data_IF_560591537220
#
_entry.id   IF_560591537220
#
_cell.length_a   1.000
_cell.length_b   1.000
_cell.length_c   1.000
_cell.angle_alpha   90.00
_cell.angle_beta   90.00
_cell.angle_gamma   90.00
#
_symmetry.space_group_name_H-M   'P 1'
#
loop_
_entity.id
_entity.type
_entity.pdbx_description
1 polymer ?
#
# COMPACT_ATOMS: atom_id res chain seq x y z
N UNK A 1 -6.46 33.51 -5.42
CA UNK A 1 -8.01 32.93 -6.07
C UNK A 1 -8.31 32.05 -5.16
N UNK A 2 -9.50 32.30 -4.69
CA UNK A 2 -10.25 31.41 -3.51
C UNK A 2 -10.75 29.82 -4.28
N UNK A 3 -11.36 28.75 -3.29
CA UNK A 3 -11.55 27.97 -4.09
C UNK A 3 -12.82 27.95 -4.68
N UNK A 4 -13.52 28.70 -4.07
CA UNK A 4 -14.80 29.26 -4.13
C UNK A 4 -15.31 30.17 -5.64
N UNK A 5 -13.96 30.67 -6.14
CA UNK A 5 -13.82 31.82 -7.92
C UNK A 5 -13.84 30.66 -8.73
N UNK A 6 -13.05 29.18 -8.21
CA UNK A 6 -13.01 27.84 -9.28
C UNK A 6 -14.79 27.63 -9.30
N UNK A 7 -15.22 27.60 -8.66
CA UNK A 7 -16.69 27.03 -8.77
C UNK A 7 -17.82 27.50 -9.29
N UNK A 8 -17.36 28.88 -9.25
CA UNK A 8 -18.80 30.04 -10.11
C UNK A 8 -18.73 29.75 -11.62
N UNK A 9 -17.52 29.42 -12.12
CA UNK A 9 -17.39 29.17 -13.69
C UNK A 9 -17.11 28.13 -13.79
N UNK A 10 -17.63 27.08 -13.38
CA UNK A 10 -18.14 25.70 -14.00
C UNK A 10 -16.61 24.82 -14.04
N UNK A 11 -15.90 25.11 -13.64
CA UNK A 11 -14.11 24.50 -14.00
C UNK A 11 -14.37 23.25 -12.58
N UNK A 12 -14.51 22.02 -12.59
CA UNK A 12 -14.75 21.26 -12.18
C UNK A 12 -12.97 20.26 -12.40
N UNK A 13 -12.34 21.23 -13.28
CA UNK A 13 -10.90 20.87 -13.44
C UNK A 13 -10.35 20.83 -12.23
N UNK A 14 -10.23 19.05 -11.75
CA UNK A 14 -8.83 19.35 -10.66
C UNK A 14 -7.81 19.88 -11.49
N UNK A 15 -7.37 21.13 -10.86
CA UNK A 15 -6.14 21.58 -11.58
C UNK A 15 -4.59 21.02 -11.45
N UNK A 16 -4.50 19.79 -12.18
CA UNK A 16 -3.29 19.25 -12.71
C UNK A 16 -2.93 20.44 -13.49
N UNK A 17 -1.89 21.29 -13.24
CA UNK A 17 -1.23 22.07 -14.32
C UNK A 17 -1.70 23.09 -15.87
N UNK A 18 -2.12 24.02 -15.76
CA UNK A 18 -2.50 24.64 -16.73
C UNK A 18 -1.65 24.06 -18.28
N UNK A 19 -0.50 24.23 -18.08
CA UNK A 19 0.24 23.59 -19.17
C UNK A 19 0.39 22.57 -19.43
N UNK A 20 -0.91 21.42 -19.10
CA UNK A 20 -1.06 20.43 -19.45
C UNK A 20 -1.26 20.12 -20.45
N UNK A 21 -0.75 19.74 -21.87
CA UNK A 21 -1.11 19.27 -22.97
C UNK A 21 -1.74 17.73 -22.94
N UNK A 22 -2.88 17.77 -23.46
CA UNK A 22 -3.56 16.69 -23.50
C UNK A 22 -2.51 15.24 -23.84
N UNK A 23 -1.61 15.50 -24.32
CA UNK A 23 -0.40 14.02 -23.85
C UNK A 23 0.89 15.06 -23.21
N UNK A 24 1.27 14.35 -21.85
CA UNK A 24 2.40 14.35 -21.54
C UNK A 24 3.81 13.38 -22.27
N UNK A 25 4.54 13.48 -22.38
CA UNK A 25 5.70 12.70 -22.77
C UNK A 25 5.63 11.39 -21.17
N UNK A 26 5.82 10.17 -21.49
CA UNK A 26 5.86 9.62 -20.67
C UNK A 26 7.65 8.99 -20.48
N UNK A 27 8.18 8.51 -19.80
CA UNK A 27 9.26 7.91 -19.68
C UNK A 27 9.58 6.45 -19.46
N UNK A 28 8.38 6.25 -19.45
CA UNK A 28 8.03 4.46 -19.80
C UNK A 28 8.97 3.67 -20.93
N UNK A 29 9.55 3.00 -21.11
CA UNK A 29 10.02 2.40 -21.97
C UNK A 29 9.96 1.16 -22.34
N UNK A 30 9.66 0.11 -21.50
CA UNK A 30 9.15 -1.21 -21.23
C UNK A 30 8.71 -1.72 -20.25
N UNK A 31 8.02 -2.75 -20.56
CA UNK A 31 7.45 -4.00 -19.33
C UNK A 31 8.59 -5.13 -18.73
N UNK A 32 9.23 -5.40 -17.71
CA UNK A 32 10.16 -6.32 -17.27
C UNK A 32 9.30 -7.56 -16.59
N UNK A 33 9.88 -8.66 -17.02
CA UNK A 33 9.64 -9.92 -16.49
C UNK A 33 10.86 -9.51 -14.74
N UNK A 34 10.09 -9.82 -13.75
CA UNK A 34 10.87 -9.53 -12.48
C UNK A 34 11.60 -10.68 -12.24
N UNK A 35 10.98 -11.97 -12.83
CA UNK A 35 12.38 -12.88 -12.86
C UNK A 35 13.41 -13.25 -13.85
N UNK A 36 12.79 -13.67 -15.29
CA UNK A 36 13.55 -13.81 -16.40
C UNK A 36 14.24 -12.15 -17.07
N UNK A 37 13.87 -11.02 -16.58
CA UNK A 37 14.29 -9.67 -17.74
C UNK A 37 13.72 -9.34 -18.60
N UNK A 38 12.73 -10.70 -19.24
CA UNK A 38 11.91 -10.68 -20.13
C UNK A 38 11.58 -9.39 -20.75
N UNK A 39 11.51 -8.77 -21.86
CA UNK A 39 10.68 -7.70 -22.12
C UNK A 39 9.45 -7.31 -22.58
N UNK A 40 8.80 -6.69 -22.41
CA UNK A 40 7.29 -6.78 -22.63
C UNK A 40 7.00 -4.96 -23.41
N UNK A 41 5.92 -5.12 -24.37
CA UNK A 41 5.37 -3.68 -24.91
C UNK A 41 5.03 -3.23 -23.83
N UNK A 42 4.81 -1.91 -23.65
CA UNK A 42 4.35 -0.68 -22.09
C UNK A 42 2.90 -0.75 -23.03
N UNK A 43 2.79 -0.07 -23.82
CA UNK A 43 1.40 0.03 -24.87
C UNK A 43 0.64 -0.46 -25.02
N UNK A 44 1.11 -2.42 -24.25
CA UNK A 44 -0.32 -3.40 -24.43
C UNK A 44 -0.87 -3.37 -23.47
N UNK A 45 -1.77 -4.18 -23.59
CA UNK A 45 -2.75 -4.89 -22.04
C UNK A 45 -1.92 -6.54 -21.73
N UNK A 46 -1.18 -6.49 -20.55
CA UNK A 46 -0.76 -7.01 -19.47
C UNK A 46 -1.01 -7.61 -18.21
N UNK A 47 -1.28 -9.08 -18.26
CA UNK A 47 -0.89 -9.43 -16.48
C UNK A 47 0.02 -9.88 -16.23
N UNK A 48 0.49 -11.05 -16.13
CA UNK A 48 2.04 -11.64 -15.63
C UNK A 48 3.18 -12.13 -17.24
N UNK A 49 3.82 -12.21 -16.97
CA UNK A 49 4.83 -12.74 -18.40
C UNK A 49 4.48 -13.33 -18.76
N UNK A 50 5.17 -14.04 -19.81
CA UNK A 50 5.18 -15.41 -20.59
C UNK A 50 5.56 -16.92 -19.35
N UNK A 51 6.78 -16.16 -18.41
CA UNK A 51 6.77 -16.95 -17.60
C UNK A 51 6.08 -17.06 -16.36
N UNK A 52 4.90 -16.30 -16.24
CA UNK A 52 3.81 -16.33 -14.87
C UNK A 52 4.28 -15.57 -13.93
N UNK A 53 5.08 -14.98 -14.02
CA UNK A 53 5.78 -13.51 -13.40
C UNK A 53 5.32 -12.45 -13.65
N UNK A 54 5.48 -11.58 -12.39
CA UNK A 54 5.09 -9.96 -12.14
C UNK A 54 6.39 -9.52 -13.26
N UNK A 55 5.13 -8.24 -13.96
CA UNK A 55 5.92 -7.29 -14.54
C UNK A 55 6.01 -6.27 -13.74
N UNK A 56 7.37 -5.32 -14.03
CA UNK A 56 7.66 -4.09 -13.34
C UNK A 56 8.09 -3.24 -14.54
N UNK A 57 7.28 -1.77 -13.91
CA UNK A 57 7.71 -0.88 -15.56
C UNK A 57 8.69 -0.22 -14.88
N UNK A 58 9.23 -0.19 -16.44
CA UNK A 58 10.87 0.69 -16.50
C UNK A 58 10.62 1.88 -17.26
N UNK A 59 11.52 2.65 -17.29
CA UNK A 59 11.63 3.91 -17.27
C UNK A 59 12.80 4.38 -17.69
N UNK A 60 12.73 5.32 -18.94
CA UNK A 60 14.53 6.30 -19.40
C UNK A 60 14.64 7.26 -18.04
N UNK A 61 15.41 7.06 -17.24
CA UNK A 61 16.03 7.16 -15.64
C UNK A 61 16.95 8.71 -16.00
N UNK A 62 17.59 8.30 -17.48
CA UNK A 62 18.26 9.54 -17.46
C UNK A 62 17.50 10.85 -17.87
N UNK A 63 16.54 10.84 -18.87
CA UNK A 63 15.44 11.24 -19.36
C UNK A 63 14.27 12.31 -18.24
N UNK A 64 14.20 11.38 -17.25
CA UNK A 64 13.57 11.86 -15.63
C UNK A 64 14.65 12.47 -15.10
N UNK A 65 15.70 12.32 -14.98
CA UNK A 65 16.62 12.78 -14.23
C UNK A 65 16.64 14.36 -15.03
N UNK A 66 17.03 14.65 -16.39
CA UNK A 66 17.08 15.71 -17.02
C UNK A 66 15.90 16.65 -17.03
N UNK A 67 14.41 16.22 -16.72
CA UNK A 67 13.06 16.50 -16.88
C UNK A 67 12.22 17.11 -15.66
N UNK A 68 13.36 16.17 -14.50
CA UNK A 68 12.40 16.48 -13.33
C UNK A 68 13.83 16.99 -12.13
N UNK A 69 13.42 18.35 -11.40
CA UNK A 69 14.37 18.74 -10.46
C UNK A 69 13.74 18.62 -8.87
N UNK A 70 14.03 18.63 -8.09
CA UNK A 70 13.46 18.46 -6.67
C UNK A 70 12.55 20.24 -6.35
N UNK A 71 13.23 21.29 -6.88
CA UNK A 71 12.65 22.67 -6.86
C UNK A 71 11.51 22.72 -7.74
N UNK A 72 11.27 22.03 -8.94
CA UNK A 72 9.83 21.51 -9.52
C UNK A 72 8.90 20.81 -8.66
N UNK A 73 8.93 19.45 -7.93
CA UNK A 73 8.26 19.06 -7.62
C UNK A 73 7.88 19.61 -6.19
N UNK A 74 8.60 20.96 -5.37
CA UNK A 74 8.22 21.40 -4.30
C UNK A 74 7.17 22.52 -4.78
N UNK A 75 7.26 22.97 -5.93
CA UNK A 75 5.52 23.77 -6.62
C UNK A 75 4.79 23.14 -7.02
N UNK A 76 4.55 21.47 -6.83
CA UNK A 76 3.57 21.39 -7.37
C UNK A 76 2.60 20.59 -6.03
N UNK A 77 1.58 20.53 -6.64
CA UNK A 77 0.49 20.04 -5.38
C UNK A 77 0.91 18.69 -4.91
N UNK A 78 0.29 19.06 -3.27
CA UNK A 78 0.68 17.49 -2.66
C UNK A 78 0.06 16.48 -2.71
N UNK A 79 0.12 16.08 -3.82
CA UNK A 79 -0.46 14.56 -4.46
C UNK A 79 0.20 13.67 -4.70
N UNK A 80 -0.14 12.14 -4.99
CA UNK A 80 0.30 11.43 -5.77
C UNK A 80 0.72 11.74 -7.10
N UNK A 81 0.17 12.25 -8.01
CA UNK A 81 0.60 12.73 -9.49
C UNK A 81 1.31 14.05 -9.60
N UNK A 82 2.06 14.20 -8.44
CA UNK A 82 2.62 15.22 -8.59
C UNK A 82 4.45 14.45 -9.09
N UNK A 83 4.63 13.15 -8.75
CA UNK A 83 5.90 12.42 -9.56
C UNK A 83 5.10 11.72 -10.64
N UNK A 84 5.22 12.76 -11.60
CA UNK A 84 4.15 12.31 -12.88
C UNK A 84 5.51 11.44 -14.23
N UNK A 85 6.68 11.82 -13.72
CA UNK A 85 7.43 11.26 -14.84
C UNK A 85 8.09 9.85 -14.22
N UNK A 86 7.89 9.85 -12.96
CA UNK A 86 8.39 8.26 -12.59
C UNK A 86 6.57 7.40 -12.53
N UNK A 87 5.50 7.69 -12.95
CA UNK A 87 4.36 7.17 -13.00
C UNK A 87 4.26 6.86 -14.37
N UNK A 88 3.27 6.23 -14.40
CA UNK A 88 3.08 5.08 -16.40
C UNK A 88 1.78 5.82 -16.79
N UNK A 89 1.14 6.51 -16.18
CA UNK A 89 0.05 7.39 -17.35
C UNK A 89 0.25 8.29 -17.68
N UNK A 90 -0.01 8.42 -19.09
CA UNK A 90 0.69 9.35 -20.27
C UNK A 90 -0.80 10.36 -20.45
N UNK A 91 -1.83 10.10 -20.50
CA UNK A 91 -2.74 11.31 -20.81
C UNK A 91 -3.46 11.92 -19.56
N UNK A 92 -3.25 13.13 -19.35
CA UNK A 92 -4.56 13.62 -18.02
C UNK A 92 -5.75 12.93 -18.05
N UNK A 93 -6.54 12.80 -18.82
CA UNK A 93 -7.66 13.04 -19.17
C UNK A 93 -7.78 10.70 -18.39
N UNK A 94 -7.29 10.27 -18.39
CA UNK A 94 -6.99 8.73 -17.79
C UNK A 94 -6.52 8.41 -16.62
N UNK A 95 -6.25 10.13 -15.93
CA UNK A 95 -5.92 10.34 -14.25
C UNK A 95 -7.43 10.20 -13.92
N UNK A 96 -7.72 8.96 -12.75
CA UNK A 96 -8.79 8.91 -12.03
C UNK A 96 -8.34 9.05 -10.63
N UNK A 97 -8.90 9.91 -9.88
CA UNK A 97 -8.69 10.41 -8.84
C UNK A 97 -9.53 10.88 -7.78
N UNK A 98 -9.41 10.55 -6.59
CA UNK A 98 -10.36 10.45 -5.51
C UNK A 98 -9.98 11.60 -4.57
N UNK A 99 -8.65 12.31 -4.73
CA UNK A 99 -8.14 13.28 -4.20
C UNK A 99 -7.18 12.81 -2.86
N UNK A 100 -5.77 11.84 -3.89
CA UNK A 100 -4.62 11.17 -2.70
C UNK A 100 -3.78 12.25 -2.58
N UNK A 101 -3.63 12.37 -1.50
CA UNK A 101 -3.18 13.72 -0.93
C UNK A 101 -1.62 12.99 -0.20
N UNK A 102 -0.60 13.59 0.12
CA UNK A 102 0.67 13.05 0.90
C UNK A 102 -0.23 12.87 1.85
N UNK A 103 0.36 11.64 2.92
CA UNK A 103 0.37 11.12 3.84
C UNK A 103 0.94 11.64 5.01
N UNK A 104 0.50 11.93 5.85
CA UNK A 104 1.32 12.88 7.57
C UNK A 104 2.19 11.42 7.39
N UNK A 105 3.72 11.85 8.16
CA UNK A 105 4.80 11.49 8.55
C UNK A 105 4.59 11.69 9.95
N UNK A 106 4.11 10.89 11.13
CA UNK A 106 3.87 11.72 12.42
C UNK A 106 5.32 10.52 13.30
N UNK A 107 5.55 11.51 14.55
CA UNK A 107 6.42 11.03 15.41
C UNK A 107 5.57 10.37 16.74
N UNK A 108 6.55 9.35 16.82
CA UNK A 108 5.50 8.93 18.30
C UNK A 108 6.73 8.98 19.57
N UNK A 109 6.35 10.62 20.07
CA UNK A 109 7.04 11.15 21.14
C UNK A 109 7.36 10.38 22.38
N UNK A 110 5.95 10.40 23.11
CA UNK A 110 5.49 9.31 23.95
C UNK A 110 6.06 7.87 24.27
N UNK A 111 6.13 7.01 23.27
CA UNK A 111 6.48 5.67 22.89
C UNK A 111 7.56 5.71 22.85
N UNK A 112 8.50 6.75 21.72
CA UNK A 112 10.14 6.87 21.87
C UNK A 112 10.70 6.97 23.16
N UNK A 113 9.91 8.08 23.79
CA UNK A 113 10.41 8.13 25.31
C UNK A 113 11.00 7.58 25.85
N UNK A 114 9.64 6.51 26.06
CA UNK A 114 9.42 5.07 27.09
C UNK A 114 10.37 4.14 26.45
N UNK A 115 11.05 4.09 24.92
CA UNK A 115 11.89 2.81 24.77
C UNK A 115 13.08 4.23 24.37
N UNK A 116 13.60 4.90 25.78
CA UNK A 116 14.84 5.11 25.62
C UNK A 116 15.56 6.12 25.06
N UNK A 117 14.88 7.04 24.14
CA UNK A 117 14.84 7.78 23.30
C UNK A 117 15.15 7.74 21.56
N UNK A 118 14.10 6.57 21.38
CA UNK A 118 14.21 5.92 19.93
C UNK A 118 13.14 7.51 19.08
N UNK A 119 14.34 7.39 17.64
CA UNK A 119 13.13 8.10 16.96
C UNK A 119 12.44 7.41 16.45
N UNK A 120 10.95 7.72 16.36
CA UNK A 120 10.26 6.28 15.73
C UNK A 120 9.04 7.00 14.87
N UNK A 121 8.76 6.87 13.74
CA UNK A 121 8.13 8.05 12.56
C UNK A 121 6.98 6.72 12.76
N UNK A 122 5.67 6.78 12.36
CA UNK A 122 4.50 6.67 11.51
C UNK A 122 3.97 7.45 10.62
N UNK A 123 4.50 6.32 9.30
CA UNK A 123 3.48 6.76 7.82
C UNK A 123 2.27 6.23 8.06
N UNK A 124 1.43 7.52 8.44
CA UNK A 124 -0.29 7.27 8.42
C UNK A 124 -1.48 7.05 6.92
N UNK A 125 -0.82 5.95 6.16
CA UNK A 125 -1.51 5.74 5.16
C UNK A 125 -2.98 5.11 4.96
N UNK A 126 -3.70 5.33 6.43
CA UNK A 126 -5.05 5.34 6.80
C UNK A 126 -5.54 6.51 6.21
N UNK A 127 -4.83 7.59 5.66
CA UNK A 127 -5.58 9.36 5.49
C UNK A 127 -5.68 9.24 4.36
N UNK A 128 -5.34 8.07 3.39
CA UNK A 128 -5.99 7.91 2.19
C UNK A 128 -7.88 7.72 1.45
N UNK A 129 -7.50 7.99 0.59
CA UNK A 129 -9.31 7.50 -0.55
C UNK A 129 -9.22 6.05 -0.08
N UNK A 130 -10.74 5.81 0.66
CA UNK A 130 -11.31 4.48 0.85
C UNK A 130 -10.30 3.45 2.55
N UNK A 131 -9.88 4.80 3.03
CA UNK A 131 -8.91 4.51 4.34
C UNK A 131 -7.87 3.82 4.38
N UNK A 132 -7.56 3.62 3.33
CA UNK A 132 -6.06 2.84 2.93
C UNK A 132 -5.16 2.67 1.72
N UNK A 133 -3.75 2.15 2.29
CA UNK A 133 -2.90 2.62 1.22
C UNK A 133 -2.85 1.74 0.29
N UNK A 134 -4.33 0.99 0.29
CA UNK A 134 -4.81 0.43 -1.20
C UNK A 134 -5.10 1.19 -2.24
N UNK A 135 -5.80 2.37 -1.94
CA UNK A 135 -6.01 3.62 -2.54
C UNK A 135 -4.76 3.87 -3.84
N UNK A 136 -3.35 4.41 -3.36
CA UNK A 136 -2.16 3.93 -4.27
C UNK A 136 -1.63 3.60 -5.29
N UNK A 137 -2.56 1.86 -5.13
CA UNK A 137 -1.84 1.52 -6.39
C UNK A 137 -3.64 0.81 -6.90
N UNK A 138 -3.96 1.18 -6.87
CA UNK A 138 -5.64 0.43 -7.61
C UNK A 138 -6.00 2.26 -8.01
N UNK A 139 -5.38 3.38 -7.88
CA UNK A 139 -5.67 4.69 -8.32
C UNK A 139 -4.78 4.55 -9.72
N UNK A 140 -3.67 3.99 -9.44
CA UNK A 140 -2.62 3.56 -10.64
C UNK A 140 -3.77 2.81 -11.75
N UNK A 141 -3.48 1.44 -11.51
CA UNK A 141 -3.95 0.13 -12.02
C UNK A 141 -5.42 0.59 -12.76
N UNK A 142 -6.38 1.45 -12.03
CA UNK A 142 -8.09 1.83 -12.90
C UNK A 142 -7.49 2.70 -13.98
N UNK A 143 -7.08 3.89 -13.47
CA UNK A 143 -6.45 4.92 -14.61
C UNK A 143 -5.31 4.17 -15.55
N UNK A 144 -5.10 3.32 -15.60
CA UNK A 144 -4.41 2.49 -16.91
C UNK A 144 -4.91 1.86 -17.56
N UNK A 145 -5.92 1.04 -16.69
CA UNK A 145 -6.94 0.49 -17.40
C UNK A 145 -8.11 1.32 -18.58
N UNK A 146 -8.47 2.38 -17.38
CA UNK A 146 -9.34 3.79 -18.29
C UNK A 146 -8.61 4.02 -20.00
N UNK A 147 -7.03 3.60 -19.89
CA UNK A 147 -6.08 4.02 -21.00
C UNK A 147 -6.04 2.95 -22.12
N UNK A 148 -6.28 1.64 -21.33
CA UNK A 148 -6.60 0.53 -21.83
C UNK A 148 -7.89 0.20 -22.79
N UNK A 149 -8.67 0.84 -22.69
CA UNK A 149 -10.27 0.88 -22.69
C UNK A 149 -10.36 -0.36 -21.78
N UNK A 150 -10.26 -0.67 -21.00
CA UNK A 150 -10.92 -1.78 -20.38
C UNK A 150 -12.10 -1.95 -19.11
N UNK A 151 -13.16 -2.55 -19.75
CA UNK A 151 -14.89 -2.03 -19.26
C UNK A 151 -14.88 -3.00 -18.06
N UNK A 152 -14.14 -3.84 -17.36
CA UNK A 152 -14.55 -4.96 -16.35
C UNK A 152 -13.33 -5.38 -15.70
N UNK A 153 -13.26 -4.69 -14.54
CA UNK A 153 -12.02 -5.35 -13.60
C UNK A 153 -12.56 -6.28 -12.46
N UNK A 154 -11.43 -7.17 -12.19
CA UNK A 154 -12.62 -8.14 -11.19
C UNK A 154 -10.78 -8.58 -10.43
N UNK A 155 -10.88 -8.85 -8.77
CA UNK A 155 -10.10 -9.13 -8.18
C UNK A 155 -10.74 -10.06 -6.82
N UNK A 156 -9.19 -10.86 -6.34
CA UNK A 156 -9.68 -11.23 -4.97
C UNK A 156 -9.50 -10.14 -3.71
N UNK A 157 -10.20 -10.46 -2.61
CA UNK A 157 -9.62 -9.02 -1.58
C UNK A 157 -10.34 -9.82 -0.20
N UNK A 158 -9.23 -9.98 0.53
CA UNK A 158 -9.64 -9.63 2.51
C UNK A 158 -10.30 -8.48 2.82
N UNK A 159 -11.12 -7.27 1.93
CA UNK A 159 -11.55 -6.10 2.26
C UNK A 159 -10.87 -4.30 1.46
N UNK A 160 -9.87 -4.52 1.89
CA UNK A 160 -9.15 -2.94 1.40
C UNK A 160 -9.09 -2.96 0.05
N UNK A 161 -8.76 -3.76 -0.76
CA UNK A 161 -8.34 -3.69 -2.06
C UNK A 161 -9.33 -3.77 -2.69
N UNK A 162 -10.54 -4.63 -2.21
CA UNK A 162 -11.54 -4.69 -3.28
C UNK A 162 -12.36 -3.33 -2.76
N UNK A 163 -12.33 -2.74 -1.29
CA UNK A 163 -12.67 -1.54 -1.49
C UNK A 163 -12.06 -0.21 -2.64
N UNK A 164 -11.29 -0.43 -3.02
CA UNK A 164 -10.04 0.84 -2.97
C UNK A 164 -10.56 0.42 -4.95
N UNK A 165 -10.22 -0.52 -5.35
CA UNK A 165 -10.84 -0.89 -6.54
C UNK A 165 -12.31 -0.51 -7.33
N UNK A 166 -13.64 -0.52 -6.22
CA UNK A 166 -14.99 -0.48 -6.03
C UNK A 166 -14.86 0.99 -6.21
N UNK A 167 -14.26 1.59 -5.89
CA UNK A 167 -14.33 3.37 -5.85
C UNK A 167 -13.65 3.84 -6.55
N UNK A 168 -12.66 3.60 -6.91
CA UNK A 168 -11.78 4.15 -8.23
C UNK A 168 -12.45 3.24 -9.67
N UNK A 169 -12.68 1.95 -10.03
CA UNK A 169 -13.79 2.10 -11.15
C UNK A 169 -14.92 2.63 -10.62
N UNK A 170 -15.79 2.93 -9.92
CA UNK A 170 -16.92 3.87 -9.65
C UNK A 170 -16.09 4.88 -10.04
N UNK A 171 -15.78 5.93 -10.37
CA UNK A 171 -15.18 7.01 -10.51
C UNK A 171 -14.84 6.59 -12.07
N UNK A 172 -14.03 5.49 -12.92
CA UNK A 172 -13.66 5.56 -14.05
C UNK A 172 -14.94 5.40 -15.04
N UNK A 173 -15.98 4.86 -14.36
CA UNK A 173 -17.37 4.20 -14.86
C UNK A 173 -17.05 2.72 -15.37
N UNK A 174 -15.87 1.97 -14.55
CA UNK A 174 -15.89 0.68 -14.99
C UNK A 174 -16.25 -0.81 -14.22
N UNK A 175 -16.85 -0.99 -14.74
CA UNK A 175 -17.97 -2.53 -13.99
C UNK A 175 -16.35 -3.45 -13.06
N UNK A 176 -16.96 -3.33 -11.76
CA UNK A 176 -16.01 -3.90 -11.13
C UNK A 176 -16.35 -5.19 -10.27
N UNK A 177 -15.79 -6.37 -10.00
CA UNK A 177 -16.13 -8.03 -9.01
C UNK A 177 -14.92 -8.10 -8.35
N UNK A 178 -15.69 -8.28 -7.45
CA UNK A 178 -14.66 -8.48 -5.92
C UNK A 178 -15.22 -9.35 -5.47
N UNK A 179 -14.29 -10.56 -5.14
CA UNK A 179 -14.27 -11.81 -4.46
C UNK A 179 -13.91 -11.83 -3.20
N UNK A 180 -14.45 -12.32 -2.14
CA UNK A 180 -13.92 -11.62 -0.25
C UNK A 180 -14.04 -13.13 0.21
N UNK A 181 -13.02 -13.71 1.02
CA UNK A 181 -13.40 -14.93 2.09
C UNK A 181 -14.82 -14.47 2.49
N UNK A 182 -15.48 -15.27 3.09
CA UNK A 182 -16.67 -15.53 3.58
C UNK A 182 -16.31 -14.56 4.93
N UNK A 183 -14.96 -14.35 5.93
CA UNK A 183 -14.79 -14.01 7.32
C UNK A 183 -14.25 -12.71 7.20
N UNK A 184 -14.36 -11.91 5.58
CA UNK A 184 -13.99 -10.77 5.06
C UNK A 184 -14.84 -9.73 6.16
N UNK A 185 -14.37 -8.89 7.04
CA UNK A 185 -15.08 -7.96 7.64
C UNK A 185 -16.26 -7.06 7.23
N UNK A 186 -17.16 -7.36 7.99
CA UNK A 186 -18.71 -6.74 7.24
C UNK A 186 -18.84 -5.31 6.56
N UNK A 187 -17.68 -4.45 7.13
CA UNK A 187 -17.75 -3.21 7.25
C UNK A 187 -16.53 -3.18 5.42
N UNK A 188 -16.15 -3.62 5.28
CA UNK A 188 -15.31 -4.20 4.33
C UNK A 188 -16.73 -4.30 2.58
N UNK A 189 -17.04 -5.29 2.96
CA UNK A 189 -18.11 -6.06 1.96
C UNK A 189 -18.84 -5.09 1.58
N UNK A 190 -19.90 -4.21 2.62
CA UNK A 190 -20.61 -3.23 2.82
C UNK A 190 -20.20 -1.83 1.87
N UNK A 191 -18.77 -1.39 2.15
CA UNK A 191 -17.99 -0.41 1.20
C UNK A 191 -17.88 -0.58 0.11
N UNK A 192 -17.84 -2.39 -0.26
CA UNK A 192 -16.88 -2.32 -1.46
C UNK A 192 -18.68 -2.52 -2.48
N UNK A 193 -19.71 -3.17 -1.97
CA UNK A 193 -21.02 -3.01 -2.39
C UNK A 193 -21.59 -1.32 -2.70
N UNK A 194 -21.39 -0.95 -1.67
CA UNK A 194 -22.02 0.29 -2.00
C UNK A 194 -21.29 1.41 -2.47
N UNK A 195 -20.06 1.27 -2.95
CA UNK A 195 -19.10 1.46 -4.01
C UNK A 195 -19.47 1.02 -5.65
N UNK A 196 -20.30 0.48 -5.73
CA UNK A 196 -20.91 0.34 -6.80
C UNK A 196 -21.01 -1.42 -7.73
N UNK A 197 -19.60 -2.00 -6.75
CA UNK A 197 -18.93 -3.41 -7.38
C UNK A 197 -19.89 -4.34 -7.22
N UNK A 198 -19.64 -5.69 -7.97
CA UNK A 198 -20.06 -6.78 -7.42
C UNK A 198 -19.81 -7.31 -6.65
N UNK A 199 -20.15 -7.62 -5.42
CA UNK A 199 -19.06 -8.50 -4.29
C UNK A 199 -19.78 -9.59 -4.09
N UNK A 200 -18.63 -11.11 -3.54
CA UNK A 200 -19.65 -11.93 -3.74
C UNK A 200 -18.31 -12.71 -2.25
N UNK A 201 -19.22 -13.01 -1.06
CA UNK A 201 -18.46 -14.02 -0.40
C UNK A 201 -18.34 -15.55 -0.74
N UNK A 202 -16.90 -15.77 -0.64
CA UNK A 202 -16.96 -17.00 -0.87
C UNK A 202 -16.48 -17.89 0.38
N UNK A 203 -16.52 -18.97 0.35
CA UNK A 203 -16.46 -20.22 1.40
C UNK A 203 -14.99 -20.73 1.57
N UNK A 204 -14.07 -20.12 1.19
CA UNK A 204 -12.28 -20.46 0.92
C UNK A 204 -12.03 -19.30 1.55
N UNK A 205 -10.36 -19.08 1.13
CA UNK A 205 -9.24 -18.29 1.61
C UNK A 205 -9.29 -17.48 0.31
N UNK A 206 -8.77 -16.32 0.70
CA UNK A 206 -8.49 -15.33 -0.59
C UNK A 206 -7.38 -16.13 -2.05
N UNK A 207 -6.62 -17.20 -1.89
CA UNK A 207 -6.51 -18.20 -2.79
C UNK A 207 -7.46 -18.54 -3.80
N UNK A 208 -8.45 -19.07 -2.89
CA UNK A 208 -9.22 -19.60 -3.83
C UNK A 208 -10.42 -19.00 -4.29
N UNK A 209 -10.88 -17.49 -4.24
CA UNK A 209 -11.45 -16.55 -4.73
C UNK A 209 -10.22 -15.82 -5.94
N UNK A 210 -8.83 -15.91 -5.60
CA UNK A 210 -7.73 -15.92 -6.95
C UNK A 210 -8.41 -17.20 -7.85
N UNK A 211 -8.66 -18.13 -7.59
CA UNK A 211 -8.73 -18.97 -8.96
C UNK A 211 -10.42 -18.60 -9.46
N UNK A 212 -11.16 -18.23 -9.08
CA UNK A 212 -12.48 -17.95 -9.41
C UNK A 212 -11.87 -16.79 -10.19
N UNK A 213 -11.12 -15.37 -9.81
CA UNK A 213 -10.87 -14.99 -10.76
C UNK A 213 -9.95 -15.52 -12.24
N UNK A 214 -8.79 -16.28 -11.75
CA UNK A 214 -8.51 -16.37 -12.85
C UNK A 214 -9.19 -17.12 -14.10
N UNK A 215 -10.00 -18.22 -13.39
CA UNK A 215 -11.03 -18.91 -14.18
C UNK A 215 -12.32 -18.01 -15.27
N UNK A 216 -13.05 -17.01 -14.47
CA UNK A 216 -13.43 -15.96 -14.92
C UNK A 216 -12.50 -15.10 -15.76
N UNK A 217 -11.84 -14.57 -15.98
CA UNK A 217 -10.84 -13.97 -16.95
C UNK A 217 -11.37 -14.54 -18.02
N UNK A 218 -11.23 -15.76 -18.32
CA UNK A 218 -11.17 -16.55 -19.85
C UNK A 218 -12.42 -16.54 -19.48
N UNK A 219 -13.59 -16.69 -19.24
CA UNK A 219 -14.95 -17.06 -19.33
C UNK A 219 -16.61 -15.83 -19.50
N UNK A 220 -15.28 -15.18 -18.34
CA UNK A 220 -16.34 -13.55 -18.41
C UNK A 220 -15.52 -12.26 -19.20
N UNK A 221 -14.09 -12.59 -19.67
CA UNK A 221 -13.46 -11.67 -19.86
C UNK A 221 -13.42 -10.46 -19.21
N UNK A 222 -12.88 -10.82 -18.18
CA UNK A 222 -12.78 -9.22 -17.18
C UNK A 222 -11.24 -9.10 -16.95
N UNK A 223 -10.69 -8.63 -16.76
CA UNK A 223 -9.25 -7.83 -16.70
C UNK A 223 -9.18 -7.98 -14.91
N UNK A 224 -7.52 -9.25 -14.49
CA UNK A 224 -7.30 -9.76 -13.43
C UNK A 224 -6.82 -9.18 -12.99
N UNK A 225 -6.97 -8.00 -11.48
CA UNK A 225 -6.30 -7.00 -11.11
C UNK A 225 -5.90 -7.72 -9.58
N UNK A 226 -5.96 -8.49 -9.91
CA UNK A 226 -5.05 -9.33 -8.58
C UNK A 226 -3.85 -8.99 -8.07
N UNK A 227 -2.80 -9.23 -6.53
CA UNK A 227 -2.26 -8.86 -6.55
C UNK A 227 -1.04 -9.25 -7.19
N UNK A 228 0.07 -8.19 -7.43
CA UNK A 228 1.44 -8.64 -9.03
C UNK A 228 0.91 -9.50 -10.09
N UNK A 229 -0.54 -9.19 -10.22
CA UNK A 229 -0.90 -10.01 -11.67
C UNK A 229 -1.34 -9.24 -12.73
N UNK A 230 -0.95 -7.57 -12.63
CA UNK A 230 -0.52 -6.52 -13.34
C UNK A 230 0.31 -5.70 -12.72
N UNK A 231 0.57 -4.65 -13.91
CA UNK A 231 2.18 -4.23 -13.72
C UNK A 231 2.08 -2.74 -12.64
N UNK A 232 0.75 -2.15 -12.55
CA UNK A 232 0.10 -0.58 -12.19
C UNK A 232 0.24 -0.41 -10.52
N UNK A 233 -0.02 -1.89 -9.96
CA UNK A 233 -0.41 -1.53 -8.51
C UNK A 233 1.22 -1.38 -7.80
N UNK A 234 2.01 -1.43 -8.44
CA UNK A 234 3.25 -1.62 -8.01
C UNK A 234 3.99 -0.05 -8.23
N UNK A 235 3.58 0.22 -9.16
CA UNK A 235 3.81 1.75 -9.48
C UNK A 235 2.92 2.90 -8.29
N UNK A 236 1.75 3.18 -8.22
CA UNK A 236 1.35 3.40 -7.08
C UNK A 236 1.83 3.31 -6.03
N UNK A 237 2.29 2.05 -5.56
CA UNK A 237 3.02 1.54 -3.67
C UNK A 237 4.33 2.12 -4.45
N UNK A 238 4.91 2.26 -5.07
CA UNK A 238 5.90 3.21 -5.50
C UNK A 238 5.94 4.45 -4.99
N UNK A 239 5.36 5.48 -4.89
CA UNK A 239 4.84 6.56 -4.38
C UNK A 239 5.12 6.81 -2.78
N UNK A 240 4.87 5.73 -2.34
CA UNK A 240 5.31 5.78 -0.77
C UNK A 240 6.66 6.23 -0.38
N UNK A 241 7.40 5.73 -1.00
CA UNK A 241 9.23 5.50 -0.95
C UNK A 241 9.47 7.22 -1.64
N UNK A 242 8.95 7.34 -2.36
CA UNK A 242 9.51 8.69 -3.35
C UNK A 242 8.73 10.23 -2.41
N UNK A 243 7.75 9.80 -2.13
CA UNK A 243 7.18 10.87 -0.75
C UNK A 243 7.52 10.48 0.54
N UNK A 244 8.20 9.54 1.15
CA UNK A 244 9.00 9.71 2.39
C UNK A 244 10.27 10.14 2.21
N UNK A 245 10.65 9.62 1.02
CA UNK A 245 12.17 10.61 0.90
C UNK A 245 11.79 11.68 0.47
N UNK A 246 11.00 12.73 0.03
CA UNK A 246 10.72 13.86 0.01
C UNK A 246 10.26 14.31 1.44
N UNK A 247 9.84 13.86 2.45
CA UNK A 247 8.95 14.29 3.70
C UNK A 247 10.53 14.31 4.33
N UNK A 248 11.58 13.49 4.28
CA UNK A 248 12.65 13.32 4.88
C UNK A 248 13.72 14.50 4.00
N UNK A 249 13.35 15.14 3.50
CA UNK A 249 14.43 16.53 2.59
C UNK A 249 15.27 15.90 2.08
N UNK A 250 14.57 14.67 0.96
CA UNK A 250 15.34 13.70 0.11
C UNK A 250 16.55 13.29 0.84
N UNK A 251 16.26 12.57 1.90
CA UNK A 251 16.90 11.54 2.61
C UNK A 251 16.38 10.38 2.93
N UNK A 252 16.59 9.19 3.38
CA UNK A 252 15.95 8.40 3.89
C UNK A 252 15.98 7.42 5.28
N UNK A 253 15.10 6.87 5.81
CA UNK A 253 15.20 6.51 7.49
C UNK A 253 16.29 5.69 6.97
N UNK A 254 16.43 5.01 8.51
CA UNK A 254 17.62 3.65 8.95
C UNK A 254 17.19 2.23 8.48
N UNK A 255 15.95 2.38 8.93
CA UNK A 255 14.96 1.21 8.82
C UNK A 255 13.54 1.57 8.37
N UNK A 256 13.03 0.65 7.91
CA UNK A 256 11.11 0.60 7.43
C UNK A 256 10.74 -0.53 7.77
N UNK A 257 9.52 -0.72 9.11
CA UNK A 257 8.92 -1.83 9.35
C UNK A 257 7.49 -1.74 8.38
N UNK A 258 7.82 -2.89 7.71
CA UNK A 258 6.62 -2.95 6.58
C UNK A 258 5.20 -3.93 6.47
N UNK A 259 4.38 -3.92 6.93
CA UNK A 259 3.75 -5.20 7.22
C UNK A 259 3.15 -5.49 5.68
N UNK A 260 3.49 -6.69 5.88
CA UNK A 260 3.86 -7.79 4.82
C UNK A 260 2.97 -8.71 4.46
N UNK A 261 2.35 -8.72 3.39
CA UNK A 261 1.27 -9.85 3.18
C UNK A 261 1.90 -10.11 1.91
N UNK A 262 1.20 -9.71 0.70
CA UNK A 262 1.88 -9.86 -0.93
C UNK A 262 2.81 -8.76 -1.15
N UNK A 263 3.63 -8.16 -0.53
CA UNK A 263 4.73 -7.17 -0.68
C UNK A 263 4.94 -6.19 -1.57
N UNK A 264 3.57 -6.21 -2.04
CA UNK A 264 3.80 -4.32 -2.91
C UNK A 264 4.21 -3.33 -2.65
N UNK A 265 3.62 -2.70 -1.15
CA UNK A 265 4.11 -1.80 -0.73
C UNK A 265 5.84 -1.69 -0.81
N UNK A 266 6.31 -2.80 -0.02
CA UNK A 266 7.92 -3.21 -0.02
C UNK A 266 8.22 -3.53 -0.94
N UNK A 267 8.23 -3.89 -2.56
CA UNK A 267 8.88 -3.95 -3.27
C UNK A 267 8.46 -2.63 -4.07
N UNK A 268 7.67 -1.63 -3.92
CA UNK A 268 7.14 -0.39 -4.21
C UNK A 268 8.14 0.71 -3.77
N UNK A 269 8.21 0.85 -2.36
CA UNK A 269 9.12 1.61 -2.28
C UNK A 269 11.00 1.10 -2.90
N UNK A 270 11.40 -0.38 -2.37
CA UNK A 270 12.46 -0.46 -3.04
C UNK A 270 12.77 -0.07 -4.35
N UNK A 271 11.77 -0.17 -5.07
CA UNK A 271 12.11 0.17 -6.72
C UNK A 271 12.09 1.90 -6.73
N UNK A 272 11.52 2.22 -5.37
CA UNK A 272 11.26 3.84 -5.58
C UNK A 272 12.77 4.39 -4.98
N UNK A 273 13.43 3.52 -4.16
CA UNK A 273 14.59 4.13 -3.82
C UNK A 273 15.40 3.86 -4.77
N UNK A 274 15.46 2.93 -5.41
CA UNK A 274 16.70 2.54 -6.61
C UNK A 274 16.16 3.52 -7.68
N UNK A 275 15.04 4.07 -8.22
CA UNK A 275 14.89 5.35 -8.80
C UNK A 275 15.25 6.48 -8.40
N UNK A 276 14.74 7.03 -7.47
CA UNK A 276 15.74 8.01 -6.35
C UNK A 276 17.33 8.11 -6.26
N UNK A 277 17.80 7.39 -6.27
CA UNK A 277 19.38 6.88 -6.26
C UNK A 277 20.22 7.61 -8.09
N UNK A 278 18.99 5.86 -8.90
CA UNK A 278 19.45 6.74 -10.39
C UNK A 278 19.40 8.13 -10.63
N UNK A 279 18.28 8.63 -10.37
CA UNK A 279 18.32 10.54 -10.84
C UNK A 279 18.64 11.41 -9.94
N UNK A 280 19.70 10.86 -8.51
CA UNK A 280 20.82 11.67 -8.28
C UNK A 280 19.49 12.44 -7.07
N UNK A 281 18.30 12.22 -6.66
CA UNK A 281 17.55 12.62 -5.22
C UNK A 281 17.93 12.74 -4.00
N UNK A 282 18.35 11.00 -4.01
CA UNK A 282 19.15 9.99 -2.60
C UNK A 282 20.56 9.65 -2.75
N UNK A 283 21.10 9.52 -1.81
CA UNK A 283 22.40 8.98 -2.22
C UNK A 283 22.41 7.74 -1.82
N UNK A 284 23.49 6.92 -2.12
CA UNK A 284 23.75 5.66 -1.75
C UNK A 284 22.77 4.16 -1.09
N UNK A 285 22.99 4.97 0.14
CA UNK A 285 22.27 4.99 1.35
C UNK A 285 20.83 4.30 1.39
N UNK A 286 20.68 3.33 1.63
CA UNK A 286 18.72 2.82 1.47
C UNK A 286 18.71 2.48 2.49
N UNK A 287 17.15 2.39 3.15
CA UNK A 287 16.95 2.14 4.29
C UNK A 287 16.57 0.40 4.43
N UNK A 288 16.80 -0.54 5.86
CA UNK A 288 16.92 -1.77 6.19
C UNK A 288 15.48 -2.00 5.94
N UNK A 289 15.09 -2.86 4.88
CA UNK A 289 13.46 -3.07 4.63
C UNK A 289 13.34 -4.43 5.56
N UNK A 290 12.25 -4.09 6.57
CA UNK A 290 11.89 -5.13 7.26
C UNK A 290 10.52 -5.57 6.53
N UNK A 291 10.23 -7.01 6.87
CA UNK A 291 8.94 -7.57 6.28
C UNK A 291 8.26 -8.37 7.75
N UNK A 292 7.31 -7.27 7.99
CA UNK A 292 6.77 -7.83 9.37
C UNK A 292 5.46 -9.13 8.88
N UNK A 293 5.30 -10.01 9.52
CA UNK A 293 3.99 -10.63 9.41
C UNK A 293 3.45 -11.40 10.51
N UNK A 294 2.53 -11.74 10.85
CA UNK A 294 2.39 -12.51 11.97
C UNK A 294 2.56 -13.67 11.77
N UNK A 295 2.78 -14.58 13.28
CA UNK A 295 2.89 -15.48 13.71
C UNK A 295 1.94 -16.90 12.97
N UNK A 296 0.55 -16.17 13.34
CA UNK A 296 -0.05 -17.51 12.44
C UNK A 296 -0.19 -17.31 10.82
N UNK A 297 0.72 -16.56 10.36
CA UNK A 297 1.12 -16.27 8.60
C UNK A 297 1.91 -15.55 8.53
N UNK A 298 3.51 -16.40 8.28
CA UNK A 298 4.45 -15.80 8.26
C UNK A 298 5.32 -16.83 6.99
N UNK A 299 4.92 -16.72 5.75
CA UNK A 299 5.84 -17.47 5.18
C UNK A 299 7.12 -16.99 4.72
N UNK A 300 7.17 -15.70 4.73
CA UNK A 300 8.24 -15.30 4.55
C UNK A 300 9.43 -14.92 5.39
N UNK A 301 8.84 -14.59 6.67
CA UNK A 301 10.11 -15.05 7.80
C UNK A 301 10.66 -16.65 7.44
N UNK A 302 9.90 -17.19 7.43
CA UNK A 302 10.56 -18.78 7.15
C UNK A 302 11.15 -18.96 6.15
N UNK A 303 10.89 -18.46 5.15
CA UNK A 303 11.79 -18.71 3.66
C UNK A 303 12.87 -17.57 4.04
N UNK A 304 12.99 -16.50 4.91
CA UNK A 304 13.87 -15.42 5.36
C UNK A 304 15.27 -16.39 6.40
N UNK A 305 14.76 -17.00 7.13
CA UNK A 305 15.32 -17.85 7.81
C UNK A 305 15.98 -19.35 7.55
N UNK A 306 15.28 -20.04 6.06
CA UNK A 306 15.93 -20.76 5.73
C UNK A 306 16.94 -20.48 4.77
N UNK A 307 17.34 -19.10 4.02
CA UNK A 307 17.91 -18.74 3.25
C UNK A 307 17.38 -18.97 1.81
N UNK A 308 16.06 -19.49 1.34
CA UNK A 308 15.32 -19.72 0.47
C UNK A 308 15.01 -18.68 -0.54
N UNK A 309 14.76 -18.90 -1.89
CA UNK A 309 14.18 -17.78 -2.81
C UNK A 309 13.10 -17.24 -2.80
N UNK A 310 12.68 -18.51 -2.39
CA UNK A 310 10.63 -18.52 -2.50
C UNK A 310 10.34 -18.94 -0.97
N UNK A 311 9.17 -19.03 -1.27
CA UNK A 311 8.20 -19.34 0.52
C UNK A 311 7.47 -20.43 0.27
N UNK A 312 7.47 -21.43 0.96
CA UNK A 312 6.65 -22.22 0.80
C UNK A 312 5.16 -21.96 1.32
N UNK A 313 4.22 -22.50 0.39
CA UNK A 313 2.88 -21.76 0.94
C UNK A 313 2.69 -22.18 2.96
N UNK A 314 2.18 -21.60 3.08
CA UNK A 314 1.63 -21.66 4.86
C UNK A 314 -0.06 -22.33 4.95
N UNK A 315 0.28 -23.11 5.80
CA UNK A 315 -0.72 -24.27 6.10
C UNK A 315 -1.44 -23.37 7.25
N UNK A 316 -2.93 -23.60 7.73
CA UNK A 316 -3.54 -22.66 8.36
C UNK A 316 -3.35 -21.55 8.96
N UNK A 317 -3.64 -20.63 8.03
CA UNK A 317 -3.61 -19.34 7.86
C UNK A 317 -4.32 -18.62 8.92
N UNK A 318 -4.35 -17.98 9.64
CA UNK A 318 -5.21 -17.29 10.81
C UNK A 318 -4.28 -16.10 11.15
N UNK A 319 -4.78 -14.76 11.30
CA UNK A 319 -4.58 -13.94 12.40
C UNK A 319 -6.01 -12.63 12.04
N UNK A 320 -5.99 -11.76 13.25
CA UNK A 320 -6.50 -10.40 13.16
C UNK A 320 -5.93 -9.53 12.59
N UNK A 321 -4.90 -9.06 11.92
CA UNK A 321 -4.18 -8.39 10.63
C UNK A 321 -4.86 -9.40 9.28
N UNK A 322 -6.00 -9.14 8.62
CA UNK A 322 -6.46 -9.77 7.94
C UNK A 322 -5.97 -9.44 6.62
N UNK A 323 -5.22 -8.07 6.42
CA UNK A 323 -4.53 -8.02 5.43
C UNK A 323 -3.04 -8.19 5.14
N UNK A 324 -2.70 -9.06 6.10
CA UNK A 324 -1.31 -9.38 5.72
C UNK A 324 -1.54 -11.34 5.89
N UNK A 325 -2.65 -12.04 6.14
CA UNK A 325 -3.44 -13.15 5.53
C UNK A 325 -2.67 -13.44 4.65
N UNK A 326 -1.65 -13.90 3.99
CA UNK A 326 -1.61 -14.42 2.54
C UNK A 326 -0.29 -15.05 2.83
N UNK A 327 -1.35 -16.84 2.58
CA UNK A 327 -0.16 -17.65 2.48
C UNK A 327 0.51 -18.21 1.72
N UNK A 328 0.45 -17.40 0.44
CA UNK A 328 1.53 -17.80 -0.76
C UNK A 328 1.25 -16.37 -1.50
N UNK A 329 2.42 -15.76 -1.63
CA UNK A 329 2.56 -14.80 -2.19
C UNK A 329 2.99 -14.61 -3.73
N UNK A 330 2.87 -14.17 -5.03
CA UNK A 330 3.34 -14.20 -6.10
C UNK A 330 4.80 -13.66 -6.50
N UNK A 331 4.81 -12.90 -5.51
CA UNK A 331 6.07 -11.87 -5.80
C UNK A 331 7.09 -12.15 -4.57
N UNK A 332 7.04 -13.35 -4.29
CA UNK A 332 7.46 -13.48 -2.45
C UNK A 332 8.91 -13.41 -3.07
N UNK A 333 9.81 -14.16 -4.01
CA UNK A 333 11.09 -13.62 -4.61
C UNK A 333 11.60 -12.07 -4.18
N UNK A 334 10.89 -10.62 -4.69
CA UNK A 334 10.84 -9.45 -4.95
C UNK A 334 11.19 -9.23 -3.28
N UNK A 335 10.22 -9.59 -2.48
CA UNK A 335 9.76 -9.59 -1.05
C UNK A 335 11.15 -9.78 -0.22
N UNK A 336 11.66 -11.02 -0.49
CA UNK A 336 12.46 -11.53 0.03
C UNK A 336 14.11 -10.90 -0.42
N UNK A 337 14.40 -10.84 -1.57
CA UNK A 337 15.53 -10.22 -2.52
C UNK A 337 15.67 -8.67 -1.44
N UNK A 338 14.29 -8.18 -1.76
CA UNK A 338 14.37 -6.34 -1.15
C UNK A 338 14.75 -6.54 0.17
N UNK A 339 14.48 -7.63 1.37
CA UNK A 339 14.88 -7.54 2.81
C UNK A 339 15.91 -7.72 2.60
N UNK A 340 16.96 -8.74 1.83
CA UNK A 340 18.12 -9.31 1.79
C UNK A 340 19.17 -8.15 1.29
N UNK A 341 18.89 -7.44 -0.02
CA UNK A 341 19.77 -6.47 -0.37
C UNK A 341 20.02 -5.38 0.39
N UNK A 342 18.38 -4.78 1.04
CA UNK A 342 18.78 -3.78 2.15
C UNK A 342 19.63 -3.81 3.18
N UNK A 343 19.94 -5.10 3.77
CA UNK A 343 20.71 -5.62 4.87
C UNK A 343 19.54 -5.78 6.19
N UNK A 344 18.03 -5.43 5.51
CA UNK A 344 16.62 -6.07 6.39
C UNK A 344 16.84 -7.50 6.73
N UNK A 345 15.39 -7.64 7.40
CA UNK A 345 15.10 -8.83 7.78
C UNK A 345 13.77 -8.97 7.94
N UNK A 346 13.54 -10.10 7.87
CA UNK A 346 11.90 -10.69 8.22
C UNK A 346 12.04 -10.93 9.65
N UNK A 347 10.84 -10.47 10.31
CA UNK A 347 9.88 -10.89 11.69
C UNK A 347 8.44 -11.04 11.68
N UNK A 348 7.89 -12.04 12.73
CA UNK A 348 6.77 -12.37 13.07
C UNK A 348 6.42 -12.04 14.44
N UNK A 349 5.54 -11.68 14.19
CA UNK A 349 4.73 -11.06 15.91
C UNK A 349 3.19 -11.91 16.02
N UNK A 350 2.96 -11.92 17.44
CA UNK A 350 1.68 -12.86 17.47
C UNK A 350 0.45 -12.31 17.65
N UNK A 351 -0.43 -12.62 17.35
CA UNK A 351 -1.61 -11.87 17.74
C UNK A 351 -2.16 -10.76 18.29
N UNK A 352 -1.34 -11.49 20.10
CA UNK A 352 -1.91 -10.61 21.60
C UNK A 352 -0.90 -9.60 21.41
N UNK A 353 0.53 -9.89 20.94
CA UNK A 353 1.26 -8.72 20.71
C UNK A 353 1.08 -7.65 19.76
N UNK A 354 0.19 -7.80 18.57
CA UNK A 354 -0.48 -6.67 17.70
C UNK A 354 -1.65 -6.01 18.36
N UNK A 355 -1.92 -6.65 19.40
CA UNK A 355 -3.17 -6.53 20.37
C UNK A 355 -2.69 -5.40 21.08
N UNK A 356 -1.97 -5.44 21.85
CA UNK A 356 -1.23 -5.00 22.65
C UNK A 356 -0.75 -3.17 22.33
N UNK A 357 0.24 -3.65 20.80
CA UNK A 357 0.69 -2.39 20.42
C UNK A 357 -0.53 -1.70 19.81
N UNK A 358 -1.44 -2.20 19.46
CA UNK A 358 -2.85 -1.48 19.13
C UNK A 358 -3.27 -0.52 19.96
N UNK A 359 -3.53 -1.19 21.32
CA UNK A 359 -3.84 -0.67 22.47
C UNK A 359 -3.09 0.75 22.77
N UNK A 360 -1.68 0.16 22.92
CA UNK A 360 -0.53 1.11 23.42
C UNK A 360 -0.80 2.30 22.70
N UNK A 361 -0.42 2.49 21.38
CA UNK A 361 -0.41 2.99 20.66
C UNK A 361 -1.41 3.94 20.61
N UNK A 362 -2.90 3.74 20.44
CA UNK A 362 -4.43 4.44 21.31
C UNK A 362 -4.06 5.33 22.15
N UNK A 363 -3.24 4.92 23.08
CA UNK A 363 -3.90 5.24 24.23
C UNK A 363 -2.51 6.12 24.15
N UNK A 364 -1.27 6.09 24.07
CA UNK A 364 -0.25 6.80 24.29
C UNK A 364 0.07 8.17 23.51
N UNK A 365 -0.39 7.92 22.02
CA UNK A 365 0.08 8.97 20.86
C UNK A 365 -1.19 9.53 20.32
N UNK A 366 -2.55 8.73 20.76
CA UNK A 366 -4.20 9.24 20.29
C UNK A 366 -4.50 8.65 18.39
N UNK A 367 -3.24 7.75 18.28
CA UNK A 367 -3.34 6.86 17.03
C UNK A 367 -4.03 6.22 16.90
N UNK A 368 -5.36 5.39 16.28
CA UNK A 368 -5.84 4.63 15.92
C UNK A 368 -5.49 3.89 14.77
N UNK A 369 -4.37 3.27 14.94
CA UNK A 369 -3.76 2.13 13.82
C UNK A 369 -4.79 1.18 13.36
N UNK A 370 -4.71 0.40 12.06
CA UNK A 370 -5.08 -1.07 11.70
C UNK A 370 -4.57 -2.25 12.38
N UNK A 371 -4.53 -3.34 12.64
CA UNK A 371 -4.21 -4.52 13.19
C UNK A 371 -2.49 -4.45 12.40
N UNK A 372 -2.15 -4.50 10.96
CA UNK A 372 -1.15 -4.56 10.32
C UNK A 372 -0.11 -3.37 10.36
N UNK A 373 -0.89 -1.98 10.86
CA UNK A 373 -0.06 -0.95 11.12
C UNK A 373 0.36 -1.51 12.58
N UNK A 374 -0.69 -1.71 13.69
CA UNK A 374 0.19 -2.04 15.09
C UNK A 374 0.90 -3.31 14.72
N UNK A 375 0.52 -4.20 14.23
CA UNK A 375 2.17 -5.14 13.80
C UNK A 375 3.53 -4.88 14.03
N UNK A 376 3.43 -3.34 13.12
CA UNK A 376 4.80 -2.77 12.25
C UNK A 376 5.67 -2.15 13.80
N UNK A 377 4.37 -1.88 15.18
CA UNK A 377 4.87 -1.43 16.02
C UNK A 377 5.38 -2.60 17.11
N UNK A 378 4.57 -3.53 17.24
CA UNK A 378 5.58 -4.59 18.36
C UNK A 378 6.23 -5.28 17.43
N UNK A 379 6.83 -5.73 16.17
CA UNK A 379 7.64 -5.97 15.30
C UNK A 379 9.00 -5.02 15.54
N UNK A 380 8.70 -3.60 15.79
CA UNK A 380 10.22 -2.76 16.07
C UNK A 380 10.64 -2.98 17.86
N UNK A 381 9.52 -3.17 18.88
CA UNK A 381 9.27 -3.17 20.13
C UNK A 381 10.15 -4.23 20.35
N UNK A 382 9.84 -6.20 19.46
CA UNK A 382 10.84 -7.06 19.57
C UNK A 382 12.14 -6.71 18.98
N UNK A 383 12.08 -6.21 17.91
CA UNK A 383 13.61 -6.01 17.13
C UNK A 383 14.60 -5.25 17.86
N UNK A 384 14.02 -4.32 18.79
CA UNK A 384 14.92 -3.16 19.57
C UNK A 384 15.06 -4.00 20.94
N UNK A 385 14.59 -5.28 21.74
CA UNK A 385 14.49 -5.98 22.54
C UNK A 385 15.79 -6.94 22.55
N UNK A 386 15.89 -7.43 20.98
CA UNK A 386 16.52 -8.47 20.45
C UNK A 386 18.26 -7.61 19.57
N UNK A 387 17.86 -6.81 19.65
CA UNK A 387 19.44 -6.10 19.38
C UNK A 387 19.71 -5.97 17.93
N UNK A 388 18.28 -6.29 17.15
CA UNK A 388 18.09 -6.11 15.54
C UNK A 388 18.04 -4.64 15.10
N UNK A 389 18.15 -3.81 15.86
CA UNK A 389 17.61 -2.72 15.99
C UNK A 389 18.36 -1.72 17.23
N UNK A 390 18.75 -0.44 16.98
CA UNK A 390 19.30 0.19 17.83
C UNK A 390 17.80 1.54 17.97
N UNK A 391 18.15 2.14 19.48
CA UNK A 391 17.47 3.19 19.65
C UNK A 391 17.70 4.73 18.88
N UNK A 392 19.54 4.67 18.42
CA UNK A 392 19.66 5.67 17.35
C UNK A 392 19.57 5.51 16.09
N UNK A 393 18.85 4.48 15.65
CA UNK A 393 18.37 4.33 14.05
C UNK A 393 16.76 4.79 14.02
N UNK A 394 16.49 5.70 12.84
CA UNK A 394 15.48 6.62 12.91
C UNK A 394 14.66 5.21 12.06
N UNK A 395 13.11 5.06 12.40
CA UNK A 395 12.43 3.75 12.43
C UNK A 395 11.02 4.76 11.44
N UNK A 396 11.14 4.65 10.05
CA UNK A 396 9.91 4.17 10.14
C UNK A 396 8.63 3.25 10.06
N UNK A 397 7.22 3.03 10.72
CA UNK A 397 6.74 2.20 10.79
C UNK A 397 5.32 2.65 10.09
N UNK A 398 4.90 1.25 8.93
CA UNK A 398 4.12 1.52 8.10
C UNK A 398 2.40 1.87 9.05
N UNK A 399 1.38 2.59 8.69
CA UNK A 399 0.56 2.09 9.11
C UNK A 399 -0.45 2.35 7.49
N UNK A 400 -1.00 0.81 7.49
CA UNK A 400 -1.79 0.53 6.29
C UNK A 400 -3.06 1.05 5.96
N UNK A 401 -3.91 1.29 6.99
CA UNK A 401 -5.39 1.33 6.64
C UNK A 401 -5.72 2.26 8.02
N UNK A 402 -6.70 2.81 8.30
CA UNK A 402 -7.68 3.14 9.32
C UNK A 402 -7.77 1.83 10.08
N UNK A 403 -7.93 2.22 11.54
CA UNK A 403 -8.45 1.38 12.50
C UNK A 403 -9.76 1.00 12.39
N UNK A 404 -10.35 2.47 11.95
CA UNK A 404 -11.99 2.30 11.89
C UNK A 404 -12.44 0.69 10.85
N UNK A 405 -11.94 0.36 9.96
CA UNK A 405 -12.03 -0.92 9.04
C UNK A 405 -11.96 -2.14 9.72
N UNK A 406 -11.54 -2.25 11.00
CA UNK A 406 -11.63 -3.44 12.02
C UNK A 406 -12.54 -3.17 13.15
N UNK A 407 -12.66 -4.43 13.46
CA UNK A 407 -13.80 -4.66 14.38
C UNK A 407 -12.91 -4.06 15.85
N UNK A 408 -13.57 -3.12 16.62
CA UNK A 408 -13.20 -2.32 17.84
C UNK A 408 -13.42 -2.92 19.01
N UNK A 409 -13.01 -2.61 20.37
CA UNK A 409 -13.95 -2.98 21.45
C UNK A 409 -14.95 -2.78 21.69
N UNK A 410 -15.93 -3.08 22.38
CA UNK A 410 -17.66 -2.68 22.45
C UNK A 410 -17.16 -1.86 24.06
N UNK A 411 -17.88 -0.70 23.78
CA UNK A 411 -18.15 0.51 24.64
C UNK A 411 -18.87 -0.82 26.01
N UNK A 412 -18.70 -0.83 27.07
CA UNK A 412 -19.04 -1.50 27.92
C UNK A 412 -19.35 -0.78 29.27
N UNK A 413 -19.43 0.10 29.09
CA UNK A 413 -19.67 1.27 30.78
C UNK A 413 -21.31 2.11 30.05
N UNK A 414 -22.02 1.92 30.39
CA UNK A 414 -23.31 2.74 29.99
C UNK A 414 -24.24 3.45 31.61
N UNK A 415 -23.98 4.84 31.71
CA UNK A 415 -25.23 5.10 32.42
C UNK A 415 -26.38 5.51 32.05
N UNK A 416 -27.31 5.25 33.46
CA UNK A 416 -28.75 5.22 33.05
C UNK A 416 -29.14 6.80 33.33
N UNK A 417 -29.45 7.77 32.25
CA UNK A 417 -29.70 9.31 32.91
C UNK A 417 -30.65 9.51 34.08
N UNK A 418 -31.29 8.52 34.38
CA UNK A 418 -32.72 8.50 34.63
C UNK A 418 -32.68 8.25 36.49
N UNK A 419 -30.87 7.59 36.77
CA UNK A 419 -30.79 7.48 37.76
C UNK A 419 -29.45 8.69 38.59
N UNK A 420 -29.53 8.91 39.82
CA UNK A 420 -28.18 9.75 40.26
C UNK A 420 -27.18 9.06 39.75
N UNK A 421 -26.12 10.41 38.90
CA UNK A 421 -24.74 9.95 38.75
C UNK A 421 -23.95 10.21 39.97
N UNK A 422 -23.26 8.87 39.86
CA UNK A 422 -21.64 9.17 40.84
C UNK A 422 -20.96 9.47 40.12
N UNK A 423 -20.57 11.08 39.90
CA UNK A 423 -19.21 11.72 39.41
C UNK A 423 -18.04 11.46 39.97
N UNK A 424 -17.82 10.48 41.76
CA UNK A 424 -16.47 10.63 41.77
C UNK A 424 -16.31 8.99 41.47
N UNK A 425 -17.12 8.10 40.98
CA UNK A 425 -16.58 6.93 40.47
C UNK A 425 -16.64 6.59 38.66
N UNK A 426 -16.78 8.01 38.34
CA UNK A 426 -16.37 8.06 37.09
C UNK A 426 -14.79 8.54 36.10
#
# INVERSE_FOLDING_TARGET
MTILSALEKGETRLRYDDNLTAERPTFVTHLECAATGERHAADAVHNLSRAGKPLLVRYDLDGVKKALSKEALAERPADLWRYRELLPVRRVEDIVSLGEAVTPLLPLPTLGAKLGGAEILVKDEGRLPTGSFKARGLVLAVSMAKAFGIEHMAMPSNGNAGAALAAYASRAGIRSTVFCPEDTPEVNLSEIALQGAQVYRVNGLIDDCGKIVAEGKTKVGWFDTSTLKEPYRIEGKKTMGLELAEQLGWSVPDVIFYPTGGGTGLIGMWKAFAELEAIGFIGKKRPRMVAVQASGCAPMVRAYEAGTEHAPRWEDAHTIASGIRVPQAIGDFLILRAVRDSGGFAVAVTDDAITAALEEVAREEGLLLCPEGAATYAAYKQSLADGRVTRSERAVLFNCATGLKYPLPPVRKMLDRHKPIDYAAL
#
